data_IF_657200505400
#
_entry.id   IF_657200505400
#
_cell.length_a   1.000
_cell.length_b   1.000
_cell.length_c   1.000
_cell.angle_alpha   90.00
_cell.angle_beta   90.00
_cell.angle_gamma   90.00
#
_symmetry.space_group_name_H-M   'P 1'
#
loop_
_entity.id
_entity.type
_entity.pdbx_description
1 polymer ?
#
# COMPACT_ATOMS: atom_id res chain seq x y z
N UNK A 1 25.06 -1.93 -0.22
CA UNK A 1 24.97 -0.76 0.32
C UNK A 1 24.05 -0.16 -0.47
N UNK A 2 22.85 0.18 0.37
CA UNK A 2 22.48 1.18 -0.97
C UNK A 2 22.85 2.07 -1.65
N UNK A 3 22.66 2.12 -2.83
CA UNK A 3 23.19 3.04 -3.81
C UNK A 3 22.84 4.53 -3.49
N UNK A 4 21.56 4.52 -3.38
CA UNK A 4 20.98 6.00 -3.21
C UNK A 4 20.24 5.97 -2.03
N UNK A 5 20.28 7.39 -2.02
CA UNK A 5 19.42 8.22 -0.35
C UNK A 5 19.27 9.05 -0.42
N UNK A 6 18.17 8.93 -0.34
CA UNK A 6 17.12 10.21 0.11
C UNK A 6 17.29 11.08 1.15
N UNK A 7 17.99 12.37 1.08
CA UNK A 7 18.79 13.31 1.94
C UNK A 7 17.33 14.32 2.42
N UNK A 8 16.53 15.07 1.70
CA UNK A 8 15.49 16.10 2.16
C UNK A 8 13.99 15.34 1.41
N UNK A 9 13.22 15.67 1.73
CA UNK A 9 11.77 15.80 1.20
C UNK A 9 10.94 17.01 1.23
N UNK A 10 11.04 18.17 0.77
CA UNK A 10 9.92 19.44 0.83
C UNK A 10 8.90 19.23 0.26
N UNK A 11 7.76 19.28 1.56
CA UNK A 11 6.21 19.72 0.73
C UNK A 11 5.97 21.06 0.32
N UNK A 12 5.86 21.10 -1.62
CA UNK A 12 5.52 22.51 -1.36
C UNK A 12 3.67 22.51 -2.06
N UNK A 13 3.31 23.46 -1.42
CA UNK A 13 2.07 24.19 -1.67
C UNK A 13 1.25 23.41 -0.66
N UNK A 14 1.43 23.77 0.63
CA UNK A 14 0.71 23.43 2.24
C UNK A 14 0.28 24.14 3.11
N UNK A 15 -0.82 24.43 3.43
CA UNK A 15 -1.70 23.46 3.13
C UNK A 15 -2.66 24.48 1.85
N UNK A 16 -3.32 23.34 0.91
CA UNK A 16 -4.09 23.87 -0.28
C UNK A 16 -5.40 23.05 -0.38
N UNK A 17 -5.73 23.44 -1.69
CA UNK A 17 -7.22 22.45 -1.81
C UNK A 17 -6.98 21.02 -2.20
N UNK A 18 -8.13 20.76 -1.32
CA UNK A 18 -8.05 19.09 -1.99
C UNK A 18 -7.82 19.11 -3.78
N UNK A 19 -7.97 19.57 -4.72
CA UNK A 19 -7.95 19.39 -6.04
C UNK A 19 -6.69 20.05 -6.44
N UNK A 20 -5.79 20.57 -5.77
CA UNK A 20 -4.95 21.10 -6.01
C UNK A 20 -3.57 19.91 -6.32
N UNK A 21 -2.78 20.03 -7.26
CA UNK A 21 -1.29 18.81 -7.64
C UNK A 21 -0.71 18.79 -6.29
N UNK A 22 -0.29 17.93 -6.09
CA UNK A 22 0.77 17.42 -4.99
C UNK A 22 1.94 17.77 -5.70
N UNK A 23 2.81 18.45 -4.18
CA UNK A 23 3.98 18.77 -5.07
C UNK A 23 5.59 18.62 -3.80
N UNK A 24 6.07 17.89 -4.08
CA UNK A 24 6.95 17.35 -3.46
C UNK A 24 8.89 17.64 -4.39
N UNK A 25 9.51 18.53 -3.60
CA UNK A 25 11.10 18.91 -3.83
C UNK A 25 11.26 17.53 -3.35
N UNK A 26 12.20 16.38 -3.86
CA UNK A 26 12.95 15.71 -3.67
C UNK A 26 14.30 16.35 -3.93
N UNK A 27 15.47 15.83 -2.75
CA UNK A 27 16.67 15.49 -3.08
C UNK A 27 17.33 14.65 -2.54
N UNK A 28 17.90 14.06 -3.81
CA UNK A 28 18.83 12.10 -3.27
C UNK A 28 20.03 12.97 -3.53
N UNK A 29 21.24 11.47 -3.26
CA UNK A 29 21.94 11.52 -3.53
C UNK A 29 22.47 9.88 -3.89
N UNK A 30 23.21 10.12 -4.82
CA UNK A 30 23.51 8.73 -5.93
C UNK A 30 25.21 8.50 -5.76
N UNK A 31 25.58 7.56 -4.93
CA UNK A 31 26.94 6.82 -3.98
C UNK A 31 27.71 6.50 -5.40
N UNK A 32 27.14 5.45 -6.30
CA UNK A 32 27.31 5.39 -7.41
C UNK A 32 26.89 5.10 -8.57
N UNK A 33 26.63 5.63 -10.19
CA UNK A 33 26.31 5.47 -11.35
C UNK A 33 25.14 4.66 -11.40
N UNK A 34 24.07 4.63 -11.95
CA UNK A 34 23.07 3.95 -11.84
C UNK A 34 22.83 3.93 -13.30
N UNK A 35 22.84 2.43 -13.85
CA UNK A 35 22.55 2.49 -15.29
C UNK A 35 20.89 2.17 -16.01
N UNK A 36 20.48 1.63 -14.91
CA UNK A 36 18.61 1.72 -14.93
C UNK A 36 18.23 2.79 -14.24
N UNK A 37 16.57 3.02 -14.66
CA UNK A 37 16.16 4.18 -14.09
C UNK A 37 15.49 3.60 -12.80
N UNK A 38 15.88 4.50 -11.62
CA UNK A 38 14.45 4.83 -10.82
C UNK A 38 13.04 5.14 -11.02
N UNK A 39 12.25 3.96 -10.63
CA UNK A 39 10.86 4.29 -10.52
C UNK A 39 10.10 5.20 -9.25
N UNK A 40 10.20 6.16 -9.65
CA UNK A 40 9.21 6.90 -8.54
C UNK A 40 7.70 6.73 -8.46
N UNK A 41 6.99 6.56 -7.93
CA UNK A 41 5.83 6.48 -7.64
C UNK A 41 4.96 7.47 -6.25
N UNK A 42 4.14 8.39 -6.73
CA UNK A 42 3.24 8.87 -5.54
C UNK A 42 2.05 8.35 -5.63
N UNK A 43 1.61 7.77 -4.45
CA UNK A 43 0.21 6.97 -3.78
C UNK A 43 -0.41 7.80 -3.01
N UNK A 44 -1.56 7.52 -3.36
CA UNK A 44 -2.39 8.42 -2.17
C UNK A 44 -3.50 7.12 -1.74
N UNK A 45 -3.17 6.87 -0.62
CA UNK A 45 -4.21 5.93 0.58
C UNK A 45 -5.43 6.39 -0.02
N UNK A 46 -6.46 5.68 -0.56
CA UNK A 46 -8.27 5.92 -0.20
C UNK A 46 -8.62 5.53 0.84
N UNK A 47 -8.21 4.65 1.41
CA UNK A 47 -9.14 3.84 2.38
C UNK A 47 -7.76 3.43 3.74
N UNK A 48 -7.91 3.56 4.58
CA UNK A 48 -6.84 2.74 5.81
C UNK A 48 -7.59 1.13 6.00
N UNK A 49 -8.39 1.07 5.46
CA UNK A 49 -9.15 -0.21 5.64
C UNK A 49 -9.01 -1.39 4.49
N UNK A 50 -8.27 -0.97 3.42
CA UNK A 50 -8.04 -1.72 2.21
C UNK A 50 -6.81 -0.93 1.10
N UNK A 51 -5.91 -1.25 0.28
CA UNK A 51 -5.27 -1.19 -0.56
C UNK A 51 -6.25 -1.60 -1.67
N UNK A 52 -7.14 -1.42 -1.90
CA UNK A 52 -7.75 -1.64 -2.80
C UNK A 52 -8.38 0.11 -3.45
N UNK A 53 -8.53 0.60 -2.92
CA UNK A 53 -8.46 2.29 -3.13
C UNK A 53 -7.20 3.08 -3.20
N UNK A 54 -6.06 2.09 -2.99
CA UNK A 54 -4.93 3.34 -3.26
C UNK A 54 -4.65 4.05 -4.65
N UNK A 55 -4.13 4.73 -4.92
CA UNK A 55 -4.23 5.64 -5.88
C UNK A 55 -3.34 6.02 -6.40
N UNK A 56 -1.84 5.17 -7.19
CA UNK A 56 -1.01 5.86 -8.22
C UNK A 56 -1.83 6.96 -9.00
N UNK A 57 -0.68 8.22 -8.00
CA UNK A 57 -1.46 9.50 -8.75
C UNK A 57 -0.59 10.23 -9.84
N UNK A 58 1.10 9.38 -9.73
CA UNK A 58 1.91 9.45 -11.33
C UNK A 58 2.92 8.52 -10.52
N UNK A 59 3.50 8.30 -11.91
CA UNK A 59 5.33 7.25 -11.92
C UNK A 59 5.79 8.14 -12.90
N UNK A 60 7.32 8.54 -12.46
CA UNK A 60 8.09 9.11 -13.15
C UNK A 60 9.30 7.99 -13.36
N UNK A 61 10.06 8.48 -14.02
CA UNK A 61 11.27 7.25 -14.49
C UNK A 61 12.19 8.47 -14.35
N UNK A 62 13.54 8.24 -13.12
CA UNK A 62 14.81 9.31 -13.41
C UNK A 62 15.71 8.15 -13.69
N UNK A 63 16.32 8.28 -14.35
CA UNK A 63 17.66 7.79 -15.14
C UNK A 63 18.15 7.83 -16.63
N UNK A 64 19.73 7.83 -17.02
CA UNK A 64 20.29 7.21 -15.70
C UNK A 64 20.91 7.93 -15.07
N UNK A 65 21.31 7.35 -14.10
CA UNK A 65 21.58 8.27 -12.45
C UNK A 65 22.89 8.27 -12.48
N UNK A 66 24.07 9.29 -12.64
CA UNK A 66 25.09 9.95 -12.30
C UNK A 66 25.34 10.03 -10.60
N UNK A 67 26.52 9.35 -10.50
CA UNK A 67 26.91 9.63 -8.90
C UNK A 67 26.45 11.05 -8.52
N UNK A 68 25.98 11.26 -7.45
CA UNK A 68 26.22 12.80 -6.78
C UNK A 68 24.89 12.76 -6.25
N UNK A 69 24.77 14.08 -5.61
CA UNK A 69 23.38 14.96 -5.47
C UNK A 69 22.42 15.21 -6.91
N UNK A 70 20.92 15.14 -6.45
CA UNK A 70 20.28 15.24 -7.55
C UNK A 70 18.90 15.51 -6.35
N UNK A 71 18.25 17.02 -7.50
CA UNK A 71 17.17 17.20 -7.09
C UNK A 71 16.30 18.36 -8.03
N UNK A 72 15.03 17.30 -8.00
CA UNK A 72 13.82 17.31 -8.36
C UNK A 72 12.29 17.38 -8.10
N UNK A 73 11.77 18.38 -8.93
CA UNK A 73 10.18 18.48 -8.31
C UNK A 73 9.36 17.51 -8.71
N UNK A 74 8.78 16.52 -7.58
CA UNK A 74 7.49 15.21 -8.27
C UNK A 74 6.25 16.25 -8.17
N UNK A 75 5.51 16.08 -8.91
CA UNK A 75 4.32 17.05 -9.05
C UNK A 75 3.05 15.80 -9.87
N UNK A 76 2.36 15.45 -9.05
CA UNK A 76 1.39 14.57 -9.07
C UNK A 76 -0.19 15.26 -9.58
N UNK A 77 -0.83 15.21 -9.95
CA UNK A 77 -2.62 15.64 -10.17
C UNK A 77 -3.36 14.86 -8.85
N UNK A 78 -4.44 15.55 -7.97
CA UNK A 78 -5.17 14.87 -6.90
C UNK A 78 -5.75 13.42 -7.39
N UNK A 79 -6.24 13.15 -6.42
CA UNK A 79 -6.87 11.61 -6.38
C UNK A 79 -8.23 11.82 -7.19
N UNK A 80 -8.73 10.80 -8.01
CA UNK A 80 -10.23 10.26 -7.92
C UNK A 80 -11.03 10.54 -6.65
N UNK A 81 -11.64 11.62 -6.73
CA UNK A 81 -12.47 11.73 -5.60
C UNK A 81 -13.79 10.03 -5.77
N UNK A 82 -14.16 9.55 -7.06
CA UNK A 82 -15.01 8.38 -7.32
C UNK A 82 -14.43 7.29 -6.45
N UNK A 83 -13.20 7.13 -6.65
CA UNK A 83 -12.81 6.21 -6.04
C UNK A 83 -12.51 6.09 -4.22
N UNK A 84 -12.69 7.19 -3.77
CA UNK A 84 -12.81 7.23 -1.95
C UNK A 84 -13.78 7.15 -1.92
N UNK A 85 -13.89 6.00 -1.03
CA UNK A 85 -15.00 5.79 -0.05
C UNK A 85 -15.42 6.84 0.79
N UNK A 86 -16.91 7.28 1.07
CA UNK A 86 -17.38 8.40 1.26
C UNK A 86 -17.03 8.01 2.62
N UNK A 87 -17.03 7.47 3.79
CA UNK A 87 -16.38 7.62 5.02
C UNK A 87 -15.00 8.38 5.00
N UNK A 88 -13.70 7.89 4.20
CA UNK A 88 -12.49 7.93 4.38
C UNK A 88 -12.33 9.52 3.63
N UNK A 89 -13.20 10.30 3.00
CA UNK A 89 -13.21 11.25 2.21
C UNK A 89 -12.48 12.64 3.45
N UNK A 90 -13.15 12.48 4.42
CA UNK A 90 -12.88 13.81 6.00
C UNK A 90 -11.95 13.23 6.44
N UNK A 91 -10.82 13.72 7.03
CA UNK A 91 -10.24 13.55 8.46
C UNK A 91 -8.64 12.46 7.80
N UNK A 92 -8.33 11.99 8.45
CA UNK A 92 -6.71 10.93 8.02
C UNK A 92 -6.60 10.53 7.09
N UNK A 93 -5.35 10.58 6.07
CA UNK A 93 -5.21 9.47 5.24
C UNK A 93 -3.86 9.56 4.77
N UNK A 94 -3.20 9.32 3.93
CA UNK A 94 -1.67 9.10 3.81
C UNK A 94 -1.39 9.15 2.33
N UNK A 95 -0.20 9.71 2.36
CA UNK A 95 0.87 10.30 0.57
C UNK A 95 1.39 9.71 0.78
N UNK A 96 2.09 8.62 0.10
CA UNK A 96 3.07 7.56 -0.03
C UNK A 96 4.29 8.15 -1.30
N UNK A 97 5.41 8.34 -1.12
CA UNK A 97 6.65 8.43 -2.28
C UNK A 97 6.99 6.89 -2.26
N UNK A 98 7.27 6.58 -3.00
CA UNK A 98 8.03 5.23 -3.17
C UNK A 98 9.08 5.19 -4.39
N UNK A 99 10.29 4.97 -4.04
CA UNK A 99 11.19 4.56 -5.08
C UNK A 99 11.87 3.38 -5.19
N UNK A 100 11.60 2.88 -6.75
CA UNK A 100 12.27 1.59 -7.00
C UNK A 100 13.11 1.37 -7.99
N UNK A 101 14.36 0.31 -7.86
CA UNK A 101 15.25 -0.26 -8.73
C UNK A 101 14.82 -1.37 -9.43
N UNK A 102 14.98 -1.60 -10.33
CA UNK A 102 14.62 -2.66 -11.09
C UNK A 102 13.58 -3.60 -10.38
N UNK A 103 12.53 -2.79 -10.49
CA UNK A 103 11.22 -3.29 -9.87
C UNK A 103 11.49 -4.02 -8.17
N UNK A 104 12.52 -3.11 -7.78
CA UNK A 104 12.45 -3.82 -6.24
C UNK A 104 12.69 -2.35 -5.63
N UNK A 105 11.66 -1.84 -4.81
CA UNK A 105 11.43 -1.09 -3.67
C UNK A 105 12.21 -0.97 -2.75
N UNK A 106 12.97 0.48 -2.58
CA UNK A 106 14.10 0.56 -1.85
C UNK A 106 13.88 1.39 -0.41
N UNK A 107 12.95 2.51 -0.85
CA UNK A 107 12.56 3.49 0.56
C UNK A 107 11.31 3.80 0.07
N UNK A 108 10.29 3.72 1.17
CA UNK A 108 8.98 4.53 0.87
C UNK A 108 9.39 5.96 2.23
N UNK A 109 8.36 6.87 2.13
CA UNK A 109 8.52 7.88 2.46
C UNK A 109 6.85 8.40 2.50
N UNK A 110 6.24 8.48 3.44
CA UNK A 110 4.92 8.28 3.56
C UNK A 110 4.71 9.77 5.10
N UNK A 111 3.87 10.33 4.06
CA UNK A 111 3.14 11.44 5.19
C UNK A 111 1.45 11.59 5.43
N UNK A 112 1.43 11.46 6.70
CA UNK A 112 -0.09 12.09 7.15
C UNK A 112 -0.75 13.40 6.53
N UNK A 113 -1.70 12.87 5.96
CA UNK A 113 -2.72 14.08 4.93
C UNK A 113 -3.81 14.31 5.96
N UNK A 114 -4.56 15.63 6.23
CA UNK A 114 -5.49 15.65 7.25
C UNK A 114 -6.36 16.64 5.82
N UNK A 115 -7.33 15.80 5.51
CA UNK A 115 -8.79 16.21 4.40
C UNK A 115 -9.61 17.13 5.66
N UNK A 116 -10.05 18.57 5.70
CA UNK A 116 -10.78 18.69 6.53
C UNK A 116 -11.70 20.42 5.79
N UNK A 117 -12.98 20.46 6.38
CA UNK A 117 -13.27 21.66 5.79
C UNK A 117 -13.02 22.81 6.27
N UNK A 118 -12.73 24.29 5.70
CA UNK A 118 -12.60 24.68 5.54
C UNK A 118 -13.40 26.01 6.66
N UNK A 119 -14.94 25.79 6.42
CA UNK A 119 -15.97 26.03 6.58
C UNK A 119 -16.12 25.61 8.54
N UNK A 120 -15.97 26.33 9.78
CA UNK A 120 -16.24 25.77 11.33
C UNK A 120 -17.52 25.31 10.77
N UNK A 121 -18.51 25.97 10.23
CA UNK A 121 -20.12 25.03 10.79
C UNK A 121 -19.62 23.94 9.72
N UNK A 122 -19.05 23.78 8.96
CA UNK A 122 -19.25 22.17 7.71
C UNK A 122 -18.05 21.36 8.91
N UNK A 123 -17.08 21.74 9.82
CA UNK A 123 -16.46 20.98 10.49
C UNK A 123 -17.21 20.46 11.45
N UNK A 124 -17.99 21.27 12.10
CA UNK A 124 -18.86 21.21 13.12
C UNK A 124 -20.27 19.79 13.36
N UNK A 125 -21.15 20.10 11.90
CA UNK A 125 -21.86 19.77 10.60
C UNK A 125 -21.50 18.99 9.14
N UNK A 126 -21.02 18.14 9.36
CA UNK A 126 -20.41 18.11 7.64
C UNK A 126 -21.76 16.85 7.40
N UNK A 127 -21.61 17.46 5.78
CA UNK A 127 -23.02 17.32 5.21
C UNK A 127 -22.48 15.85 5.05
N UNK A 128 -23.73 15.07 4.70
CA UNK A 128 -23.90 13.49 4.37
C UNK A 128 -23.10 13.32 3.28
N UNK A 129 -22.69 13.65 2.25
CA UNK A 129 -22.25 13.70 0.82
C UNK A 129 -20.80 14.53 1.23
N UNK A 130 -19.33 13.77 1.21
CA UNK A 130 -18.36 14.58 1.44
C UNK A 130 -17.96 15.88 0.38
N UNK A 131 -18.06 17.11 0.44
CA UNK A 131 -17.96 18.10 -0.81
C UNK A 131 -16.53 18.39 -0.89
N UNK A 132 -15.74 17.75 -1.57
CA UNK A 132 -14.47 17.76 -2.08
C UNK A 132 -13.88 19.26 -2.53
N UNK A 133 -14.91 20.05 -3.10
CA UNK A 133 -14.07 21.13 -4.02
C UNK A 133 -14.25 22.03 -1.93
N UNK A 134 -15.00 22.07 -1.44
CA UNK A 134 -14.53 23.07 0.00
C UNK A 134 -13.71 22.24 1.34
N UNK A 135 -13.50 20.92 0.65
CA UNK A 135 -11.95 20.28 1.28
C UNK A 135 -10.50 21.15 1.48
N UNK A 136 -9.91 21.60 2.03
CA UNK A 136 -8.61 21.55 2.55
C UNK A 136 -7.55 20.31 2.88
N UNK A 137 -6.35 19.82 1.77
CA UNK A 137 -5.50 19.31 2.44
C UNK A 137 -4.95 19.76 3.33
N UNK A 138 -4.11 19.31 3.94
CA UNK A 138 -3.12 19.71 5.03
C UNK A 138 -1.57 18.63 5.05
N UNK A 139 -1.05 18.45 4.90
CA UNK A 139 0.31 17.15 4.27
C UNK A 139 1.22 17.75 5.91
N UNK A 140 0.99 16.48 7.18
CA UNK A 140 2.08 16.87 7.87
C UNK A 140 3.35 16.64 7.66
N UNK A 141 4.19 17.90 6.80
CA UNK A 141 5.27 17.66 6.54
C UNK A 141 6.57 17.40 7.68
N UNK A 142 6.43 17.76 8.68
CA UNK A 142 7.59 17.53 10.02
C UNK A 142 7.43 16.21 10.44
N UNK A 143 6.56 15.47 10.11
CA UNK A 143 6.63 13.77 10.94
C UNK A 143 6.51 12.94 9.70
N UNK A 144 7.89 12.94 8.15
CA UNK A 144 7.44 11.96 7.64
C UNK A 144 7.89 10.39 7.98
N UNK A 145 7.28 9.33 7.66
CA UNK A 145 7.73 8.16 7.96
C UNK A 145 8.36 7.39 6.56
N UNK A 146 9.84 7.11 7.16
CA UNK A 146 10.52 6.71 6.19
C UNK A 146 10.77 5.06 6.60
N UNK A 147 10.52 4.22 5.73
CA UNK A 147 10.49 2.69 5.60
C UNK A 147 11.66 2.94 4.41
N UNK A 148 12.66 1.87 4.53
CA UNK A 148 13.84 1.23 3.69
C UNK A 148 14.09 -0.19 3.84
N UNK A 149 14.02 -0.41 2.40
CA UNK A 149 14.28 -2.33 2.06
C UNK A 149 15.41 -2.28 1.46
N UNK A 150 15.90 -3.44 2.04
CA UNK A 150 17.35 -4.30 1.32
C UNK A 150 17.34 -4.79 -0.10
N UNK A 151 17.94 -3.94 -1.22
CA UNK A 151 17.35 -4.33 -2.76
C UNK A 151 18.91 -4.95 -3.09
N UNK A 152 18.98 -5.81 -4.23
CA UNK A 152 19.83 -6.31 -5.06
C UNK A 152 20.22 -4.78 -5.92
N UNK A 153 21.24 -4.41 -5.93
CA UNK A 153 21.78 -3.12 -6.90
C UNK A 153 22.43 -3.79 -8.00
N UNK A 154 23.25 -4.72 -7.47
CA UNK A 154 23.91 -5.32 -9.17
C UNK A 154 23.60 -6.09 -9.58
N UNK A 155 23.51 -6.61 -11.24
CA UNK A 155 23.26 -7.72 -11.91
C UNK A 155 24.10 -8.61 -11.46
N UNK A 156 23.45 -9.38 -10.33
CA UNK A 156 23.75 -10.72 -9.83
C UNK A 156 25.09 -11.02 -9.52
N UNK A 157 25.21 -11.05 -8.17
CA UNK A 157 25.85 -12.39 -7.78
C UNK A 157 24.96 -12.68 -6.90
N UNK A 158 23.94 -13.83 -7.63
CA UNK A 158 23.70 -14.68 -7.33
C UNK A 158 24.37 -15.80 -7.45
N UNK A 159 25.02 -15.96 -5.88
CA UNK A 159 26.08 -17.56 -5.42
C UNK A 159 25.30 -18.20 -5.81
N UNK A 160 25.15 -18.98 -7.15
CA UNK A 160 24.61 -20.84 -6.98
C UNK A 160 25.65 -21.32 -5.94
N UNK A 161 25.29 -21.29 -4.76
CA UNK A 161 25.50 -22.36 -3.92
C UNK A 161 24.75 -23.66 -4.04
N UNK A 162 24.94 -24.13 -5.73
CA UNK A 162 24.51 -25.46 -5.66
C UNK A 162 25.13 -26.47 -4.53
N UNK A 163 24.03 -26.95 -3.64
CA UNK A 163 24.19 -28.08 -3.11
C UNK A 163 24.90 -29.62 -4.02
N UNK A 164 25.87 -29.79 -3.68
CA UNK A 164 26.65 -30.86 -4.01
C UNK A 164 25.65 -32.20 -4.15
N UNK A 165 25.09 -32.46 -4.70
CA UNK A 165 24.34 -33.72 -4.40
C UNK A 165 25.38 -34.43 -5.99
N UNK A 166 26.05 -34.91 -5.05
CA UNK A 166 27.26 -36.57 -5.45
C UNK A 166 26.53 -37.57 -4.42
N UNK A 167 26.12 -38.68 -4.93
CA UNK A 167 26.23 -39.96 -4.95
C UNK A 167 25.27 -41.08 -6.23
N UNK A 168 26.34 -41.88 -6.93
CA UNK A 168 25.79 -42.40 -8.02
C UNK A 168 25.53 -43.95 -7.24
N UNK A 169 24.64 -44.44 -7.75
CA UNK A 169 24.64 -45.56 -7.82
C UNK A 169 24.11 -45.85 -9.10
N UNK A 170 24.86 -46.60 -10.19
CA UNK A 170 24.26 -47.24 -11.55
C UNK A 170 23.33 -48.68 -10.96
N UNK A 171 22.26 -49.24 -11.31
CA UNK A 171 22.54 -50.84 -11.69
C UNK A 171 21.40 -51.17 -12.78
N UNK A 172 21.59 -51.49 -14.13
CA UNK A 172 21.04 -52.71 -14.73
C UNK A 172 19.93 -52.63 -15.78
N UNK A 173 19.77 -52.79 -16.68
CA UNK A 173 18.32 -53.20 -17.25
C UNK A 173 17.94 -54.11 -17.42
N UNK A 174 16.50 -54.28 -17.95
CA UNK A 174 15.93 -55.57 -18.63
C UNK A 174 14.38 -55.07 -18.83
N UNK A 175 14.49 -55.32 -20.38
CA UNK A 175 13.14 -56.07 -21.13
C UNK A 175 11.91 -55.68 -20.83
N UNK A 176 11.51 -55.46 -22.46
CA UNK A 176 9.85 -55.90 -22.81
C UNK A 176 8.92 -55.42 -21.98
N UNK A 177 7.77 -55.06 -22.76
CA UNK A 177 7.14 -55.01 -24.12
C UNK A 177 5.30 -54.62 -24.04
N UNK A 178 5.09 -54.31 -25.57
CA UNK A 178 3.78 -53.50 -25.14
C UNK A 178 2.53 -54.56 -25.00
N UNK A 179 1.24 -53.68 -24.73
CA UNK A 179 -0.13 -54.14 -25.33
C UNK A 179 -1.25 -53.12 -24.64
N UNK A 180 -1.64 -51.96 -25.58
CA UNK A 180 -3.39 -52.07 -26.56
C UNK A 180 -4.41 -52.16 -25.27
N UNK A 181 -5.41 -51.86 -26.02
CA UNK A 181 -7.19 -51.58 -26.32
C UNK A 181 -7.66 -51.25 -24.89
N UNK A 182 -8.17 -50.44 -24.63
CA UNK A 182 -9.68 -50.40 -25.40
C UNK A 182 -10.51 -49.64 -23.61
N UNK A 183 -11.17 -49.38 -23.99
CA UNK A 183 -12.61 -48.63 -24.10
C UNK A 183 -13.80 -48.17 -22.74
N UNK A 184 -14.41 -46.75 -23.01
CA UNK A 184 -15.58 -46.34 -22.67
C UNK A 184 -16.25 -46.39 -21.49
N UNK A 185 -17.14 -45.11 -20.97
CA UNK A 185 -17.77 -45.04 -20.37
C UNK A 185 -18.50 -44.20 -18.96
N UNK A 186 -18.73 -43.49 -18.94
CA UNK A 186 -19.29 -42.35 -17.69
C UNK A 186 -20.02 -43.13 -16.85
N UNK A 187 -20.23 -43.07 -15.68
CA UNK A 187 -21.52 -42.25 -15.03
C UNK A 187 -21.39 -41.45 -14.08
N UNK A 188 -22.57 -40.76 -13.95
CA UNK A 188 -22.64 -39.55 -13.54
C UNK A 188 -23.33 -40.04 -12.03
N UNK A 189 -23.49 -39.17 -10.79
CA UNK A 189 -24.27 -39.13 -10.08
C UNK A 189 -23.59 -37.91 -8.73
N UNK A 190 -24.36 -37.30 -7.92
CA UNK A 190 -23.62 -36.23 -7.34
C UNK A 190 -23.78 -36.18 -5.73
N UNK A 191 -23.74 -35.31 -5.14
CA UNK A 191 -24.21 -34.32 -3.99
C UNK A 191 -23.16 -35.12 -2.59
N UNK A 192 -22.60 -33.84 -2.68
CA UNK A 192 -22.62 -33.90 -0.53
C UNK A 192 -22.48 -31.88 -0.68
N UNK A 193 -23.71 -31.99 0.01
CA UNK A 193 -23.72 -30.68 0.75
C UNK A 193 -23.23 -30.10 2.13
N UNK A 194 -22.78 -28.73 2.13
CA UNK A 194 -22.18 -28.58 3.10
C UNK A 194 -21.99 -27.26 3.35
N UNK A 195 -23.85 -26.43 3.69
CA UNK A 195 -23.56 -24.76 4.55
C UNK A 195 -23.58 -25.19 6.04
N UNK A 196 -22.33 -24.41 6.47
CA UNK A 196 -21.91 -23.98 7.70
C UNK A 196 -22.47 -22.10 8.01
N UNK A 197 -23.52 -22.56 8.41
CA UNK A 197 -24.49 -21.40 8.93
C UNK A 197 -23.79 -21.33 10.39
N UNK A 198 -24.17 -20.18 10.99
CA UNK A 198 -23.56 -19.75 12.59
C UNK A 198 -24.90 -19.23 13.54
N UNK A 199 -25.60 -19.81 14.07
CA UNK A 199 -26.84 -19.72 14.65
C UNK A 199 -26.56 -18.51 15.61
N UNK A 200 -27.49 -17.30 15.40
CA UNK A 200 -28.34 -16.09 16.28
C UNK A 200 -28.62 -16.71 17.33
N UNK A 201 -28.90 -16.23 18.42
CA UNK A 201 -29.51 -16.60 19.84
C UNK A 201 -29.62 -15.43 20.18
N UNK A 202 -30.93 -14.73 19.91
CA UNK A 202 -31.88 -14.15 20.58
C UNK A 202 -32.61 -14.59 22.22
N UNK A 203 -31.99 -14.06 23.34
CA UNK A 203 -32.58 -14.15 25.05
C UNK A 203 -32.34 -13.43 26.15
N UNK A 204 -33.77 -12.61 26.09
CA UNK A 204 -33.83 -11.12 27.20
C UNK A 204 -34.41 -12.33 27.92
N UNK A 205 -34.33 -11.57 29.34
CA UNK A 205 -34.89 -12.04 30.63
C UNK A 205 -33.73 -11.10 31.57
N UNK A 206 -33.94 -9.63 32.18
CA UNK A 206 -34.95 -8.96 32.14
C UNK A 206 -34.74 -9.07 34.43
N UNK A 207 -34.33 -7.86 35.03
CA UNK A 207 -34.65 -7.55 36.05
C UNK A 207 -34.12 -8.27 36.92
N UNK A 208 -32.93 -6.74 37.77
CA UNK A 208 -33.78 -6.77 38.87
C UNK A 208 -32.68 -5.50 39.97
N UNK A 209 -33.53 -4.64 40.38
CA UNK A 209 -33.12 -3.38 40.95
C UNK A 209 -32.01 -3.24 41.98
N UNK A 210 -31.28 -1.89 42.13
CA UNK A 210 -31.81 -1.73 43.55
C UNK A 210 -30.97 -0.27 43.44
N UNK A 211 -31.80 0.66 43.48
CA UNK A 211 -31.85 1.98 43.86
C UNK A 211 -30.14 2.10 45.24
N UNK A 212 -29.61 3.11 45.38
CA UNK A 212 -29.33 4.02 46.96
C UNK A 212 -28.90 5.72 46.29
N UNK A 213 -29.98 6.15 46.14
CA UNK A 213 -29.74 8.01 46.45
C UNK A 213 -29.37 8.28 47.61
N UNK A 214 -28.24 9.12 48.11
CA UNK A 214 -28.27 10.08 49.06
C UNK A 214 -27.03 11.46 48.47
N UNK A 215 -27.25 12.16 47.85
CA UNK A 215 -27.74 13.12 48.74
C UNK A 215 -26.60 14.69 49.70
N UNK A 216 -26.62 15.11 48.60
CA UNK A 216 -26.08 16.62 48.98
C UNK A 216 -26.16 17.68 50.18
N UNK A 217 -25.14 17.83 50.59
CA UNK A 217 -25.26 19.43 50.92
C UNK A 217 -23.90 19.84 51.91
N UNK A 218 -23.88 21.26 51.53
CA UNK A 218 -23.00 22.41 52.38
C UNK A 218 -21.45 22.47 51.55
#
# INVERSE_FOLDING_TARGET
MAKVHITNVVVLDNPSSFFNPFQFELTFECIEELKEDLEWKMIYVGSAESEEHDQVLDTIYVGPVPEGRHIFVFQADPPDVSKIPEPDAVGVTIVLLTCSYRGQEFVRVGYYVNNDYADPEMRENPPTKPLFEKLTRNILASKPRVTRFKINWDYGHINGNGNGVENGHQDEMATDGPSTSEAASAVIHPEDDNSLAMPMENGIKALNENSNSLAMEC
#
